data_IF_952647082969
#
_entry.id   IF_952647082969
#
_cell.length_a   1.000
_cell.length_b   1.000
_cell.length_c   1.000
_cell.angle_alpha   90.00
_cell.angle_beta   90.00
_cell.angle_gamma   90.00
#
_symmetry.space_group_name_H-M   'P 1'
#
loop_
_entity.id
_entity.type
_entity.pdbx_description
1 polymer ?
#
# COMPACT_ATOMS: atom_id res chain seq x y z
N UNK A 1 5.14 -9.33 22.56
CA UNK A 1 5.59 -10.90 21.83
C UNK A 1 4.59 -10.05 20.90
N UNK A 2 5.22 -9.73 19.00
CA UNK A 2 4.32 -9.21 18.20
C UNK A 2 4.29 -10.64 17.04
N UNK A 3 3.51 -10.61 16.37
CA UNK A 3 3.09 -11.25 14.74
C UNK A 3 3.79 -10.33 13.61
N UNK A 4 4.11 -11.05 13.06
CA UNK A 4 4.57 -10.08 11.77
C UNK A 4 3.82 -11.10 10.87
N UNK A 5 3.31 -10.61 9.74
CA UNK A 5 2.88 -12.12 8.74
C UNK A 5 3.15 -10.80 7.23
N UNK A 6 3.17 -11.82 6.41
CA UNK A 6 3.92 -11.76 5.09
C UNK A 6 2.76 -12.40 4.33
N UNK A 7 1.75 -12.23 3.55
CA UNK A 7 0.66 -12.53 2.43
C UNK A 7 1.61 -12.87 1.48
N UNK A 8 0.84 -13.98 0.55
CA UNK A 8 1.21 -14.88 -0.03
C UNK A 8 0.86 -16.02 -0.43
N UNK A 9 0.97 -16.42 -1.77
CA UNK A 9 0.71 -17.84 -2.18
C UNK A 9 1.73 -19.26 -1.76
N UNK A 10 1.69 -19.85 -1.72
CA UNK A 10 3.21 -21.49 -1.21
C UNK A 10 3.51 -21.76 -3.14
N UNK A 11 4.64 -21.98 -2.73
CA UNK A 11 4.78 -22.27 -4.05
C UNK A 11 6.03 -21.39 -4.83
N UNK A 12 7.36 -22.04 -5.35
CA UNK A 12 8.03 -21.46 -6.09
C UNK A 12 7.35 -21.29 -7.49
N UNK A 13 6.35 -21.96 -8.03
CA UNK A 13 5.87 -20.55 -9.28
C UNK A 13 5.36 -19.31 -8.87
N UNK A 14 4.71 -19.22 -7.42
CA UNK A 14 4.11 -17.92 -6.82
C UNK A 14 5.17 -16.95 -6.26
N UNK A 15 6.45 -17.82 -6.04
CA UNK A 15 7.44 -16.64 -4.81
C UNK A 15 8.06 -15.33 -5.67
N UNK A 16 8.10 -15.42 -6.93
CA UNK A 16 7.85 -13.84 -7.40
C UNK A 16 6.57 -12.73 -7.91
N UNK A 17 5.80 -13.89 -7.69
CA UNK A 17 4.74 -12.61 -8.03
C UNK A 17 4.45 -11.28 -7.39
N UNK A 18 4.05 -10.74 -8.19
CA UNK A 18 3.10 -9.32 -6.80
C UNK A 18 2.55 -9.81 -5.75
N UNK A 19 1.44 -10.64 -5.92
CA UNK A 19 1.26 -10.72 -4.81
C UNK A 19 1.67 -11.62 -3.71
N UNK A 20 2.93 -11.77 -4.05
CA UNK A 20 4.10 -12.46 -2.51
C UNK A 20 5.06 -11.40 -2.39
N UNK A 21 5.01 -10.32 -2.48
CA UNK A 21 5.79 -8.92 -1.90
C UNK A 21 5.75 -9.51 -0.73
N UNK A 22 4.41 -9.61 0.59
CA UNK A 22 4.25 -9.76 1.53
C UNK A 22 5.57 -10.59 2.35
N UNK A 23 5.37 -11.93 1.62
CA UNK A 23 6.57 -12.72 1.62
C UNK A 23 8.02 -12.35 1.77
N UNK A 24 8.12 -11.89 0.46
CA UNK A 24 9.14 -11.11 0.30
C UNK A 24 9.98 -10.04 1.20
N UNK A 25 8.77 -8.93 1.99
CA UNK A 25 9.09 -8.60 2.97
C UNK A 25 9.59 -9.41 4.07
N UNK A 26 8.96 -10.04 4.16
CA UNK A 26 8.85 -11.56 5.73
C UNK A 26 10.19 -12.09 5.78
N UNK A 27 10.68 -12.46 4.12
CA UNK A 27 12.24 -13.02 4.27
C UNK A 27 13.23 -11.55 4.58
N UNK A 28 12.67 -10.97 3.83
CA UNK A 28 13.70 -9.88 4.08
C UNK A 28 14.17 -8.81 5.58
N UNK A 29 13.00 -9.15 6.33
CA UNK A 29 13.16 -8.93 7.81
C UNK A 29 13.49 -10.11 8.33
N UNK A 30 13.52 -11.69 8.18
CA UNK A 30 14.00 -12.19 8.71
C UNK A 30 15.86 -12.53 8.36
N UNK A 31 16.30 -11.68 7.47
CA UNK A 31 17.70 -12.06 7.00
C UNK A 31 17.91 -10.91 7.49
N UNK A 32 17.40 -9.46 7.59
CA UNK A 32 18.58 -8.09 8.08
C UNK A 32 18.33 -8.61 9.68
N UNK A 33 17.28 -9.32 10.32
CA UNK A 33 17.30 -9.25 12.16
C UNK A 33 17.86 -10.70 12.75
N UNK A 34 18.17 -11.60 11.77
CA UNK A 34 18.87 -12.79 12.05
C UNK A 34 17.78 -13.85 12.84
N UNK A 35 16.64 -13.97 12.19
CA UNK A 35 15.35 -15.25 12.56
C UNK A 35 16.26 -16.18 12.44
N UNK A 36 15.70 -16.78 13.01
CA UNK A 36 15.98 -18.97 13.32
C UNK A 36 15.38 -19.21 11.78
N UNK A 37 15.66 -20.61 11.87
CA UNK A 37 15.45 -21.21 10.27
C UNK A 37 13.65 -21.18 10.33
N UNK A 38 13.19 -21.18 8.89
CA UNK A 38 11.60 -21.53 9.21
C UNK A 38 11.23 -22.98 8.91
N UNK A 39 10.26 -22.91 10.06
CA UNK A 39 9.27 -24.05 10.66
C UNK A 39 8.27 -23.99 9.99
N UNK A 40 7.52 -25.51 9.95
CA UNK A 40 6.06 -25.64 9.17
C UNK A 40 5.62 -25.69 10.64
N UNK A 41 4.49 -24.55 11.13
CA UNK A 41 3.71 -24.33 12.20
C UNK A 41 2.41 -23.52 11.70
N UNK A 42 1.19 -23.40 12.98
CA UNK A 42 0.07 -22.54 12.36
C UNK A 42 -0.27 -23.13 10.51
N UNK A 43 -0.13 -24.09 10.17
CA UNK A 43 -0.47 -24.14 8.97
C UNK A 43 -0.28 -22.81 7.85
N UNK A 44 1.60 -22.58 8.26
CA UNK A 44 2.49 -21.58 7.42
C UNK A 44 4.07 -22.04 7.35
N UNK A 45 5.08 -21.29 7.35
CA UNK A 45 5.94 -21.30 7.64
C UNK A 45 6.19 -19.63 8.61
N UNK A 46 6.33 -20.26 10.20
CA UNK A 46 7.15 -19.03 11.26
C UNK A 46 8.48 -19.49 11.72
N UNK A 47 9.08 -18.25 12.05
CA UNK A 47 10.23 -18.03 11.99
C UNK A 47 10.35 -17.57 13.62
N UNK A 48 10.99 -17.70 14.26
CA UNK A 48 11.04 -16.84 16.02
C UNK A 48 12.29 -16.26 15.52
N UNK A 49 12.02 -14.98 15.94
CA UNK A 49 13.57 -13.72 16.49
C UNK A 49 13.07 -12.64 17.21
N UNK A 50 14.04 -11.85 17.36
CA UNK A 50 14.08 -10.73 18.04
C UNK A 50 14.38 -9.44 17.89
N UNK A 51 13.45 -8.53 17.66
CA UNK A 51 14.13 -7.02 17.01
C UNK A 51 13.91 -6.20 17.97
N UNK A 52 15.12 -5.98 18.31
CA UNK A 52 15.52 -4.39 19.39
C UNK A 52 14.89 -5.11 20.82
N UNK A 53 15.18 -6.02 21.23
CA UNK A 53 15.08 -6.75 22.61
C UNK A 53 13.30 -7.29 22.35
N UNK A 54 12.41 -7.32 21.87
CA UNK A 54 10.92 -7.92 21.45
C UNK A 54 11.20 -9.05 21.04
N UNK A 55 10.04 -10.03 21.46
CA UNK A 55 9.90 -11.44 20.58
C UNK A 55 9.57 -10.69 19.58
N UNK A 56 9.44 -11.27 18.27
CA UNK A 56 8.78 -11.68 17.13
C UNK A 56 8.41 -12.88 16.67
N UNK A 57 7.26 -13.13 16.03
CA UNK A 57 7.22 -14.24 15.57
C UNK A 57 6.91 -13.75 14.14
N UNK A 58 8.11 -14.20 12.88
CA UNK A 58 7.12 -13.93 11.18
C UNK A 58 6.45 -15.25 10.96
N UNK A 59 5.47 -15.03 10.36
CA UNK A 59 4.60 -16.04 9.87
C UNK A 59 4.24 -15.56 8.32
N UNK A 60 4.34 -16.74 7.64
CA UNK A 60 4.18 -17.15 5.90
C UNK A 60 3.15 -18.07 5.63
N UNK A 61 1.88 -17.81 5.90
CA UNK A 61 0.65 -19.12 5.71
C UNK A 61 1.04 -19.53 4.80
N UNK A 62 0.94 -20.71 4.79
CA UNK A 62 0.95 -21.74 3.52
C UNK A 62 -0.69 -22.06 3.22
N UNK A 63 -1.30 -21.33 3.34
CA UNK A 63 -2.71 -21.76 3.30
C UNK A 63 -3.61 -21.57 1.79
N UNK A 64 -2.77 -20.98 1.08
CA UNK A 64 -2.99 -19.99 -0.17
C UNK A 64 -3.85 -18.48 0.37
N UNK A 65 -3.82 -17.65 -0.43
CA UNK A 65 -3.71 -16.29 -0.26
C UNK A 65 -5.56 -16.02 0.77
N UNK A 66 -6.63 -16.47 -0.01
CA UNK A 66 -8.08 -16.74 0.45
C UNK A 66 -8.42 -17.61 2.08
N UNK A 67 -7.36 -17.95 1.97
CA UNK A 67 -7.54 -18.78 3.43
C UNK A 67 -6.43 -18.86 4.28
N UNK A 68 -5.59 -17.11 4.55
CA UNK A 68 -4.54 -16.64 5.11
C UNK A 68 -5.00 -16.78 6.63
N UNK A 69 -6.28 -15.91 6.98
CA UNK A 69 -6.72 -16.04 8.22
C UNK A 69 -7.23 -17.34 9.11
N UNK A 70 -7.09 -18.02 8.39
CA UNK A 70 -6.33 -19.89 9.01
C UNK A 70 -5.15 -19.93 9.83
N UNK A 71 -4.55 -19.77 9.30
CA UNK A 71 -2.81 -19.91 9.50
C UNK A 71 -2.72 -18.85 10.79
N UNK A 72 -2.93 -17.19 10.76
CA UNK A 72 -3.04 -16.32 11.67
C UNK A 72 -3.55 -16.27 12.67
N UNK A 73 -5.30 -16.86 12.37
CA UNK A 73 -6.23 -17.20 13.41
C UNK A 73 -5.60 -18.01 14.87
N UNK A 74 -4.90 -19.20 14.16
CA UNK A 74 -4.57 -20.17 14.93
C UNK A 74 -3.24 -19.67 15.37
N UNK A 75 -2.19 -19.00 15.21
CA UNK A 75 -0.93 -18.43 15.64
C UNK A 75 -1.81 -17.48 16.84
N UNK A 76 -2.42 -16.69 16.10
CA UNK A 76 -2.59 -15.34 17.56
C UNK A 76 -3.20 -16.24 18.49
N UNK A 77 -4.34 -17.30 18.54
CA UNK A 77 -4.99 -17.77 19.59
C UNK A 77 -4.11 -18.73 20.55
N UNK A 78 -3.18 -19.43 19.46
CA UNK A 78 -2.03 -20.56 20.17
C UNK A 78 -1.75 -19.10 21.20
N UNK A 79 -0.78 -18.38 20.60
CA UNK A 79 -0.05 -17.47 21.04
C UNK A 79 -0.27 -16.11 22.24
N UNK A 80 -1.61 -16.12 22.15
CA UNK A 80 -1.97 -15.26 22.85
C UNK A 80 -1.91 -13.62 22.26
N UNK A 81 -1.48 -13.67 21.03
CA UNK A 81 -1.35 -12.40 20.67
C UNK A 81 -2.56 -11.80 20.54
N UNK A 82 -2.79 -10.36 20.66
CA UNK A 82 -3.66 -9.55 20.35
C UNK A 82 -3.66 -8.88 19.20
N UNK A 83 -5.03 -8.32 18.69
CA UNK A 83 -5.16 -8.41 17.35
C UNK A 83 -4.27 -6.99 16.73
N UNK A 84 -4.12 -6.29 17.92
CA UNK A 84 -3.14 -4.76 17.21
C UNK A 84 -1.90 -5.28 17.87
N UNK A 85 -1.59 -6.13 18.24
CA UNK A 85 0.19 -6.50 18.21
C UNK A 85 0.54 -7.26 17.02
N UNK A 86 -0.41 -7.31 16.10
CA UNK A 86 0.16 -8.19 14.73
C UNK A 86 0.04 -6.81 13.75
N UNK A 87 1.08 -7.26 12.75
CA UNK A 87 1.23 -6.56 11.37
C UNK A 87 1.19 -7.58 10.65
N UNK A 88 0.59 -7.30 9.64
CA UNK A 88 0.81 -7.74 8.44
C UNK A 88 1.43 -6.92 7.03
N UNK A 89 2.24 -7.61 5.85
CA UNK A 89 2.29 -6.72 5.07
C UNK A 89 1.98 -7.41 4.06
N UNK A 90 0.81 -6.96 2.92
CA UNK A 90 0.76 -7.42 1.41
C UNK A 90 0.65 -6.41 0.53
N UNK A 91 0.13 -6.58 -0.75
CA UNK A 91 0.52 -5.99 -2.09
C UNK A 91 -0.83 -5.18 -2.18
N UNK A 92 -1.00 -3.82 -2.30
CA UNK A 92 -1.62 -3.00 -2.60
C UNK A 92 -1.52 -2.19 -4.02
N UNK A 93 -2.78 -2.68 -4.78
CA UNK A 93 -2.84 -2.61 -6.07
C UNK A 93 -3.33 -0.78 -6.27
N UNK A 94 -3.95 -0.44 -5.40
CA UNK A 94 -4.54 1.30 -5.06
C UNK A 94 -2.68 2.18 -4.95
N UNK A 95 -1.86 1.63 -4.64
CA UNK A 95 -0.76 2.14 -4.44
C UNK A 95 0.02 2.11 -5.74
N UNK A 96 0.75 3.57 -6.23
CA UNK A 96 1.88 3.29 -7.17
C UNK A 96 3.21 1.90 -6.85
N UNK A 97 3.25 1.69 -7.40
CA UNK A 97 4.93 0.88 -7.47
C UNK A 97 5.73 1.68 -6.61
N UNK A 98 6.73 0.87 -5.63
CA UNK A 98 7.33 1.63 -4.54
C UNK A 98 6.74 2.09 -3.30
N UNK A 99 5.40 2.71 -3.56
CA UNK A 99 4.53 3.13 -2.68
C UNK A 99 4.43 2.35 -1.50
N UNK A 100 4.41 3.27 -0.29
CA UNK A 100 4.95 2.36 0.99
C UNK A 100 3.50 3.25 1.77
N UNK A 101 2.49 2.60 1.94
CA UNK A 101 1.43 3.65 3.16
C UNK A 101 1.41 2.27 5.11
N UNK A 102 1.15 2.44 5.89
CA UNK A 102 0.75 2.14 7.16
C UNK A 102 -0.22 2.56 7.47
N UNK A 103 -1.44 1.73 8.05
CA UNK A 103 -2.79 1.52 8.84
C UNK A 103 -3.52 1.00 9.61
N UNK A 104 -3.64 1.06 10.96
CA UNK A 104 -4.47 -0.03 11.75
C UNK A 104 -6.09 0.12 11.20
N UNK A 105 -6.21 -0.91 11.18
CA UNK A 105 -7.37 -1.18 10.80
C UNK A 105 -7.89 -1.03 9.49
N UNK A 106 -9.39 -0.83 9.15
CA UNK A 106 -9.83 -0.59 7.67
C UNK A 106 -10.44 -1.55 6.69
N UNK A 107 -10.87 -0.99 5.77
CA UNK A 107 -11.54 -2.53 4.74
C UNK A 107 -10.66 -3.22 4.14
N UNK A 108 -10.92 -4.38 3.50
CA UNK A 108 -9.93 -5.00 2.80
C UNK A 108 -9.46 -4.99 1.48
N UNK A 109 -9.93 -3.58 1.16
CA UNK A 109 -10.32 -3.06 -0.56
C UNK A 109 -10.24 -4.25 -1.73
N UNK A 110 -10.75 -5.18 -1.67
CA UNK A 110 -10.79 -6.11 -2.20
C UNK A 110 -9.76 -7.59 -2.11
N UNK A 111 -8.85 -7.35 -1.51
CA UNK A 111 -7.41 -8.24 -1.07
C UNK A 111 -8.06 -9.38 -0.28
N UNK A 112 -8.03 -10.36 -1.18
CA UNK A 112 -8.90 -11.99 -0.26
C UNK A 112 -8.17 -12.21 0.97
N UNK A 113 -6.39 -12.08 0.99
CA UNK A 113 -5.65 -12.14 1.80
C UNK A 113 -6.49 -11.75 3.34
N UNK A 114 -6.28 -10.42 2.99
CA UNK A 114 -6.92 -9.18 4.11
C UNK A 114 -8.58 -9.94 4.68
N UNK A 115 -9.28 -10.32 3.40
CA UNK A 115 -10.94 -10.74 3.58
C UNK A 115 -10.54 -11.79 4.57
N UNK A 116 -9.71 -13.27 4.26
CA UNK A 116 -9.70 -14.14 5.46
C UNK A 116 -8.89 -13.68 6.79
N UNK A 117 -8.07 -12.78 6.80
CA UNK A 117 -7.64 -12.79 8.00
C UNK A 117 -8.77 -11.93 9.15
N UNK A 118 -9.55 -11.17 8.75
CA UNK A 118 -10.21 -10.06 8.97
C UNK A 118 -11.25 -10.91 10.05
N UNK A 119 -11.93 -11.93 8.76
CA UNK A 119 -13.17 -12.83 9.34
C UNK A 119 -12.50 -13.78 10.97
N UNK A 120 -11.28 -14.28 10.79
CA UNK A 120 -10.78 -14.51 11.51
C UNK A 120 -10.44 -14.34 12.82
N UNK A 121 -9.71 -12.64 12.80
CA UNK A 121 -9.13 -11.90 14.27
C UNK A 121 -9.35 -10.99 14.22
N UNK A 122 -10.58 -10.36 13.84
CA UNK A 122 -10.95 -9.22 13.83
C UNK A 122 -10.20 -8.38 13.04
N UNK A 123 -10.33 -6.72 13.08
CA UNK A 123 -9.86 -5.99 11.99
C UNK A 123 -9.05 -4.87 12.46
N UNK A 124 -8.44 -4.23 14.16
CA UNK A 124 -7.87 -3.38 14.07
C UNK A 124 -6.47 -4.03 14.62
N UNK A 125 -5.85 -4.63 13.37
CA UNK A 125 -4.42 -5.30 13.36
C UNK A 125 -4.04 -4.39 12.10
N UNK A 126 -2.32 -3.80 12.63
CA UNK A 126 -1.29 -3.08 11.62
C UNK A 126 -1.35 -3.65 10.26
N UNK A 127 -1.58 -2.88 9.11
CA UNK A 127 -1.42 -2.68 7.38
C UNK A 127 0.11 -2.15 6.79
N UNK A 128 0.86 -2.64 6.73
CA UNK A 128 2.01 -2.50 6.19
C UNK A 128 1.61 -2.57 4.44
N UNK A 129 1.27 -1.68 3.60
CA UNK A 129 0.46 -1.74 2.36
C UNK A 129 1.37 -1.39 1.48
N UNK A 130 2.01 -2.21 0.62
CA UNK A 130 2.90 -2.35 -0.48
C UNK A 130 2.50 -2.80 -1.55
N UNK A 131 3.01 -1.04 -2.25
CA UNK A 131 2.35 -0.77 -3.61
C UNK A 131 2.94 -1.71 -4.77
N UNK A 132 2.34 -2.27 -5.62
CA UNK A 132 2.12 -2.76 -6.76
C UNK A 132 1.57 -2.54 -7.60
N UNK A 133 0.83 -1.13 -7.92
CA UNK A 133 -0.02 -1.11 -9.10
C UNK A 133 -0.97 -1.17 -9.35
N UNK A 134 -2.13 -1.03 -10.09
CA UNK A 134 -3.00 -1.04 -10.60
C UNK A 134 -2.98 -1.62 -12.58
N UNK A 135 -3.50 -2.75 -13.13
CA UNK A 135 -3.56 -3.02 -14.52
C UNK A 135 -4.91 -1.75 -14.91
N UNK A 136 -5.05 -0.76 -14.89
CA UNK A 136 -5.93 -0.26 -15.37
C UNK A 136 -7.61 -0.40 -14.93
N UNK A 137 -7.18 -2.12 -15.70
CA UNK A 137 -8.71 -2.47 -15.52
C UNK A 137 -9.25 -3.35 -14.42
N UNK A 138 -10.29 -3.83 -13.86
CA UNK A 138 -10.88 -4.00 -12.35
C UNK A 138 -10.55 -5.73 -13.33
N UNK A 139 -11.41 -6.51 -14.58
CA UNK A 139 -10.61 -7.47 -14.70
C UNK A 139 -9.29 -8.36 -14.77
N UNK A 140 -8.47 -7.16 -15.03
CA UNK A 140 -7.23 -7.64 -15.05
C UNK A 140 -6.23 -8.30 -13.82
N UNK A 141 -7.33 -7.66 -12.66
CA UNK A 141 -6.49 -7.74 -11.61
C UNK A 141 -5.66 -9.06 -10.69
N UNK A 142 -6.40 -9.86 -11.01
CA UNK A 142 -6.48 -11.41 -10.73
C UNK A 142 -4.85 -11.80 -11.89
N UNK A 143 -4.75 -11.55 -13.05
CA UNK A 143 -3.30 -12.02 -13.85
C UNK A 143 -2.80 -10.96 -13.07
N UNK A 144 -2.69 -9.64 -12.97
CA UNK A 144 -1.63 -8.87 -12.44
C UNK A 144 -0.85 -9.16 -11.11
N UNK A 145 -1.94 -9.20 -10.25
CA UNK A 145 -1.28 -9.87 -8.99
C UNK A 145 -0.21 -11.36 -8.83
N UNK A 146 -1.29 -12.04 -9.97
CA UNK A 146 -0.51 -13.22 -9.96
C UNK A 146 0.71 -13.50 -11.04
N UNK A 147 0.98 -12.08 -11.39
CA UNK A 147 2.19 -12.22 -12.29
C UNK A 147 3.43 -11.92 -11.70
N UNK A 148 4.40 -12.33 -12.41
CA UNK A 148 5.76 -11.98 -11.17
C UNK A 148 6.02 -10.46 -11.62
N UNK A 149 6.83 -10.21 -11.02
CA UNK A 149 7.90 -8.52 -10.84
C UNK A 149 8.75 -8.84 -12.02
N UNK A 150 8.43 -7.80 -13.17
CA UNK A 150 9.34 -7.61 -14.04
C UNK A 150 11.15 -7.25 -13.63
N UNK A 151 11.78 -7.10 -14.40
CA UNK A 151 13.43 -7.01 -13.88
C UNK A 151 13.41 -5.44 -13.67
N UNK A 152 12.47 -4.23 -14.36
CA UNK A 152 12.68 -3.04 -14.01
C UNK A 152 12.10 -2.81 -12.01
N UNK A 153 11.19 -3.65 -12.53
CA UNK A 153 10.30 -3.65 -10.66
C UNK A 153 11.75 -3.72 -9.82
N UNK A 154 13.02 -4.43 -9.91
CA UNK A 154 13.90 -4.73 -8.72
C UNK A 154 14.81 -3.71 -8.36
N UNK A 155 14.61 -2.57 -9.31
CA UNK A 155 15.43 -1.30 -9.23
C UNK A 155 14.53 -0.35 -7.50
N UNK A 156 13.06 -0.67 -7.97
CA UNK A 156 12.61 0.18 -6.75
C UNK A 156 12.04 -0.98 -5.59
N UNK A 157 11.62 -2.43 -6.12
CA UNK A 157 11.49 -3.29 -5.09
C UNK A 157 12.52 -3.60 -3.87
N UNK A 158 13.85 -4.15 -4.35
CA UNK A 158 15.13 -4.50 -3.42
C UNK A 158 15.22 -3.23 -2.48
N UNK A 159 15.24 -2.43 -2.81
CA UNK A 159 15.55 -0.81 -2.05
C UNK A 159 14.49 -1.30 -1.02
N UNK A 160 12.98 -1.09 -1.43
CA UNK A 160 11.97 -0.93 -0.58
C UNK A 160 11.74 -2.14 0.48
N UNK A 161 12.55 -3.16 0.05
CA UNK A 161 11.78 -4.80 1.10
C UNK A 161 13.32 -4.48 2.01
N UNK A 162 14.71 -4.28 1.67
CA UNK A 162 15.25 -3.68 2.92
C UNK A 162 15.30 -2.64 3.60
N UNK A 163 14.94 -1.53 3.39
CA UNK A 163 14.01 -0.41 3.62
C UNK A 163 13.02 -0.75 5.06
N UNK A 164 12.21 -1.54 4.46
CA UNK A 164 11.04 -2.22 4.88
C UNK A 164 11.77 -2.91 6.44
N UNK A 165 13.15 -3.43 6.19
CA UNK A 165 13.29 -4.33 7.06
C UNK A 165 14.36 -3.87 8.02
N UNK A 166 15.26 -2.66 7.83
CA UNK A 166 15.68 -1.77 8.59
C UNK A 166 14.71 -1.13 9.52
N UNK A 167 14.12 -0.87 8.98
CA UNK A 167 12.56 0.44 9.66
C UNK A 167 12.21 -0.89 10.91
N UNK A 168 11.78 -2.06 10.86
CA UNK A 168 11.37 -2.97 11.50
C UNK A 168 11.01 -2.88 12.95
N UNK A 169 12.40 -2.24 13.44
CA UNK A 169 11.82 -2.23 14.90
C UNK A 169 11.06 -0.86 15.36
N UNK A 170 10.34 -0.32 14.84
CA UNK A 170 9.78 0.59 14.82
C UNK A 170 8.52 0.22 14.83
N UNK A 171 7.96 -0.68 14.22
CA UNK A 171 7.08 -1.38 13.99
C UNK A 171 6.62 -2.37 15.28
N UNK A 172 7.33 -2.73 16.16
CA UNK A 172 7.71 -3.46 17.57
C UNK A 172 7.65 -2.35 18.34
N UNK A 173 7.64 -1.17 18.23
CA UNK A 173 7.40 -0.16 19.43
C UNK A 173 6.45 0.45 18.98
N UNK A 174 5.35 0.24 18.38
CA UNK A 174 4.50 0.87 17.70
C UNK A 174 4.56 2.21 16.87
N UNK A 175 5.36 2.73 16.71
CA UNK A 175 6.01 4.16 15.98
C UNK A 175 5.44 3.86 14.53
N UNK A 176 4.66 3.85 14.35
CA UNK A 176 4.14 3.67 12.55
C UNK A 176 4.74 4.72 11.98
N UNK A 177 4.27 6.07 12.42
CA UNK A 177 5.05 7.25 11.87
C UNK A 177 6.61 7.41 11.74
N UNK A 178 7.35 7.01 12.53
CA UNK A 178 8.74 6.97 12.18
C UNK A 178 9.16 5.98 11.46
N UNK A 179 8.36 4.59 11.51
CA UNK A 179 8.40 3.35 10.72
C UNK A 179 8.33 3.87 8.69
N UNK A 180 7.51 4.77 8.74
CA UNK A 180 7.15 5.45 7.11
C UNK A 180 8.12 6.23 6.94
N UNK A 181 8.60 7.12 8.11
CA UNK A 181 9.90 8.25 7.65
C UNK A 181 11.06 7.41 7.21
N UNK A 182 11.41 6.57 8.27
CA UNK A 182 12.91 5.34 7.84
C UNK A 182 12.69 5.49 6.99
N UNK A 183 11.78 4.05 6.30
CA UNK A 183 11.85 3.85 5.09
C UNK A 183 12.10 4.74 4.04
N UNK A 184 11.37 6.12 4.04
CA UNK A 184 11.08 7.05 3.03
C UNK A 184 12.58 7.99 3.14
N UNK A 185 13.49 7.72 3.75
CA UNK A 185 15.12 8.27 3.77
C UNK A 185 15.65 6.95 3.90
N UNK A 186 15.65 5.98 3.67
CA UNK A 186 16.54 4.81 3.22
C UNK A 186 16.30 4.51 1.67
N UNK A 187 15.41 4.92 0.89
CA UNK A 187 14.82 4.84 -0.42
C UNK A 187 15.22 5.74 -1.36
N UNK A 188 15.79 6.91 -0.77
CA UNK A 188 15.56 8.20 -1.35
C UNK A 188 14.17 8.45 -1.52
N UNK A 189 13.80 10.14 -1.47
CA UNK A 189 13.05 11.02 -2.69
C UNK A 189 12.84 9.84 -4.10
N UNK A 190 11.89 9.25 -4.54
CA UNK A 190 11.75 9.01 -6.01
C UNK A 190 11.78 9.91 -6.81
N UNK A 191 12.30 9.94 -7.78
CA UNK A 191 12.74 11.17 -8.68
C UNK A 191 11.31 11.28 -9.27
N UNK A 192 10.34 12.29 -8.95
CA UNK A 192 8.86 12.59 -9.37
C UNK A 192 9.32 12.59 -11.35
N UNK A 193 9.03 12.04 -12.38
CA UNK A 193 9.44 12.15 -13.71
C UNK A 193 8.07 13.40 -14.31
N UNK A 194 7.53 14.55 -13.23
CA UNK A 194 7.01 15.33 -13.30
C UNK A 194 7.85 16.91 -13.00
N UNK A 195 8.98 16.57 -12.19
CA UNK A 195 9.51 17.46 -11.81
C UNK A 195 10.96 17.59 -12.95
N UNK A 196 10.64 17.25 -13.95
CA UNK A 196 11.68 17.61 -15.06
C UNK A 196 11.27 18.26 -16.14
N UNK A 197 10.23 19.41 -15.92
CA UNK A 197 9.62 20.25 -16.83
C UNK A 197 10.27 22.03 -16.57
N UNK A 198 10.83 22.18 -15.49
CA UNK A 198 10.92 23.31 -15.12
C UNK A 198 12.66 23.73 -14.45
N UNK A 199 13.39 23.81 -15.61
CA UNK A 199 14.89 24.36 -15.62
C UNK A 199 14.92 24.95 -16.79
N UNK A 200 14.84 26.42 -16.75
CA UNK A 200 15.97 27.50 -16.25
C UNK A 200 15.84 28.34 -17.87
N UNK A 201 15.10 29.55 -17.85
CA UNK A 201 15.33 30.47 -18.86
C UNK A 201 15.98 31.20 -18.28
N UNK A 202 17.55 31.05 -19.04
CA UNK A 202 18.68 32.06 -18.40
C UNK A 202 18.34 33.36 -19.54
N UNK A 203 18.46 34.57 -19.00
CA UNK A 203 18.25 35.89 -19.82
C UNK A 203 19.87 36.53 -20.22
N UNK A 204 20.06 36.21 -20.67
CA UNK A 204 21.34 37.01 -21.25
C UNK A 204 20.73 38.54 -21.67
N UNK A 205 21.70 39.48 -21.25
CA UNK A 205 21.56 40.93 -21.48
C UNK A 205 22.70 41.58 -22.21
N UNK A 206 22.00 42.27 -23.33
CA UNK A 206 22.39 43.20 -24.27
C UNK A 206 21.32 44.25 -24.21
N UNK A 207 21.85 45.79 -24.12
CA UNK A 207 21.79 46.75 -23.99
C UNK A 207 21.39 47.08 -25.51
N UNK A 208 21.10 48.18 -25.47
CA UNK A 208 20.63 48.87 -27.52
C UNK A 208 18.81 49.60 -27.24
N UNK A 209 19.11 50.63 -26.77
CA UNK A 209 18.32 52.00 -27.46
C UNK A 209 16.95 51.78 -27.73
N UNK A 210 16.51 53.31 -26.88
CA UNK A 210 14.49 53.49 -26.90
C UNK A 210 14.59 54.32 -28.21
N UNK A 211 12.85 54.47 -28.69
CA UNK A 211 11.76 54.78 -27.64
C UNK A 211 10.71 54.00 -27.69
N UNK A 212 9.37 54.69 -26.72
CA UNK A 212 8.16 54.52 -26.40
C UNK A 212 7.34 54.31 -27.67
N UNK A 213 6.15 53.22 -27.27
CA UNK A 213 5.00 53.69 -27.65
C UNK A 213 3.83 53.06 -26.36
N UNK A 214 3.13 54.11 -26.05
CA UNK A 214 2.13 53.09 -25.18
C UNK A 214 0.69 52.34 -25.50
N UNK A 215 -0.01 52.23 -24.45
CA UNK A 215 -0.76 51.44 -24.92
C UNK A 215 -2.39 51.31 -25.13
N UNK A 216 -2.57 50.53 -26.38
CA UNK A 216 -4.22 50.55 -26.27
C UNK A 216 -5.08 49.63 -25.67
N UNK A 217 -5.81 50.09 -24.92
CA UNK A 217 -6.89 49.27 -23.84
C UNK A 217 -7.75 48.95 -24.90
N UNK A 218 -7.92 47.28 -24.62
CA UNK A 218 -9.87 46.71 -25.19
C UNK A 218 -10.01 45.88 -24.02
N UNK A 219 -11.45 46.44 -23.80
CA UNK A 219 -12.55 46.02 -22.51
C UNK A 219 -13.18 45.25 -22.89
N UNK A 220 -13.23 44.34 -22.02
CA UNK A 220 -14.77 43.14 -21.46
C UNK A 220 -15.02 42.23 -22.04
N UNK A 221 -15.61 41.30 -22.07
CA UNK A 221 -16.68 41.54 -20.49
C UNK A 221 -16.43 39.94 -19.51
N UNK A 222 -16.52 39.81 -18.14
CA UNK A 222 -16.48 39.27 -17.31
C UNK A 222 -18.12 38.73 -16.89
N UNK A 223 -18.58 37.75 -17.16
CA UNK A 223 -20.14 37.35 -16.95
C UNK A 223 -20.62 35.80 -17.30
N UNK A 224 -21.44 35.92 -16.21
CA UNK A 224 -22.28 34.57 -16.34
C UNK A 224 -21.68 32.78 -16.50
N UNK A 225 -21.66 32.33 -15.72
CA UNK A 225 -22.24 30.95 -15.40
C UNK A 225 -21.89 30.31 -14.08
N UNK A 226 -22.70 30.85 -13.19
CA UNK A 226 -23.43 30.41 -11.88
C UNK A 226 -24.55 30.02 -12.22
N UNK A 227 -25.07 28.98 -12.18
CA UNK A 227 -26.66 28.31 -12.25
C UNK A 227 -26.93 27.23 -13.39
N UNK A 228 -26.40 26.08 -13.64
CA UNK A 228 -26.78 24.98 -13.88
C UNK A 228 -26.15 23.81 -13.18
N UNK A 229 -26.43 23.59 -11.86
CA UNK A 229 -25.74 22.30 -11.23
C UNK A 229 -27.52 21.89 -9.78
N UNK A 230 -28.36 23.08 -9.42
CA UNK A 230 -29.54 23.08 -8.78
C UNK A 230 -30.63 21.93 -9.41
N UNK A 231 -30.93 21.93 -10.04
CA UNK A 231 -32.56 21.38 -11.03
C UNK A 231 -32.04 19.99 -11.44
N UNK A 232 -31.31 19.51 -11.68
CA UNK A 232 -30.84 18.13 -12.01
C UNK A 232 -31.24 17.26 -10.70
N UNK A 233 -30.93 17.55 -9.43
CA UNK A 233 -30.86 16.61 -8.57
C UNK A 233 -32.42 16.90 -7.91
N UNK A 234 -32.92 17.67 -8.16
CA UNK A 234 -34.38 17.87 -7.56
C UNK A 234 -35.61 16.86 -8.44
N UNK A 235 -35.10 16.58 -9.39
CA UNK A 235 -36.00 15.84 -10.19
C UNK A 235 -35.81 14.27 -10.12
N UNK A 236 -34.38 14.08 -9.94
CA UNK A 236 -33.61 12.18 -9.57
C UNK A 236 -34.30 11.94 -8.49
N UNK A 237 -34.29 12.71 -7.44
CA UNK A 237 -34.78 12.26 -5.92
C UNK A 237 -36.61 12.56 -5.59
N UNK A 238 -37.07 13.20 -6.78
CA UNK A 238 -38.57 12.60 -6.88
C UNK A 238 -39.06 11.51 -7.81
N UNK A 239 -38.19 11.27 -8.56
CA UNK A 239 -38.13 9.55 -9.35
C UNK A 239 -37.80 8.53 -8.58
N UNK A 240 -36.87 8.88 -7.37
CA UNK A 240 -36.74 7.30 -6.71
C UNK A 240 -37.82 7.65 -5.24
N UNK A 241 -38.28 8.52 -5.12
CA UNK A 241 -39.37 8.55 -4.01
C UNK A 241 -41.02 7.76 -4.38
N UNK A 242 -40.67 8.03 -5.78
CA UNK A 242 -42.00 7.42 -6.00
C UNK A 242 -42.30 5.98 -7.11
N UNK A 243 -41.13 5.50 -6.60
CA UNK A 243 -41.02 4.15 -7.01
C UNK A 243 -41.11 2.98 -5.99
N UNK A 244 -41.74 3.40 -4.46
CA UNK A 244 -41.97 2.68 -3.36
C UNK A 244 -43.07 2.34 -3.43
N UNK A 245 -44.17 1.42 -3.58
CA UNK A 245 -45.10 0.56 -3.01
C UNK A 245 -45.04 0.23 -1.67
N UNK A 246 -45.57 0.06 -0.76
CA UNK A 246 -45.72 -0.85 0.50
C UNK A 246 -46.33 -1.84 -0.35
N UNK A 247 -45.85 -3.41 -0.20
CA UNK A 247 -46.73 -4.34 -0.63
C UNK A 247 -47.17 -4.64 0.84
N UNK A 248 -48.42 -4.89 1.70
CA UNK A 248 -49.24 -5.63 2.29
C UNK A 248 -48.72 -7.16 2.87
#
# INVERSE_FOLDING_TARGET
MKLFVGLGNPGNEYARNRHNVGFMAADAIADAHGFGPWKRKFQGLAADGEIGGEKVLLLKPQTYMNESGRAVGEAARFLKIAEKDIVVFYDEIDLAPGKLKIKTGGGNAGHNGLRSMSAHIGNDYVRVRIGVGHPGVRELVARWVLSDFAKADQEWLEPLLGAIAKAAPRLVRDDQSRFLTDVAREIGEPADPRKDGKTGKDVDKGDGDAPAAQPKARSHPRGERAGKSANALAENLKKWLAGRKPSE
#
